data_IF_273899945456
#
_entry.id   IF_273899945456
#
_cell.length_a   1.000
_cell.length_b   1.000
_cell.length_c   1.000
_cell.angle_alpha   90.00
_cell.angle_beta   90.00
_cell.angle_gamma   90.00
#
_symmetry.space_group_name_H-M   'P 1'
#
loop_
_entity.id
_entity.type
_entity.pdbx_description
1 polymer ?
#
# COMPACT_ATOMS: atom_id res chain seq x y z
N UNK A 1 -6.73 -21.29 -9.17
CA UNK A 1 -5.75 -20.32 -8.46
C UNK A 1 -4.67 -21.64 -8.23
N UNK A 2 -3.70 -21.64 -8.19
CA UNK A 2 -2.96 -22.36 -7.43
C UNK A 2 -2.69 -21.50 -6.00
N UNK A 3 -2.65 -22.78 -4.45
CA UNK A 3 -2.82 -22.48 -3.13
C UNK A 3 -1.06 -22.01 -3.43
N UNK A 4 -0.47 -21.41 -2.63
CA UNK A 4 1.10 -21.09 -2.53
C UNK A 4 1.56 -22.34 -1.79
N UNK A 5 1.17 -23.38 -1.19
CA UNK A 5 1.39 -24.54 -0.54
C UNK A 5 2.05 -25.16 -2.37
N UNK A 6 0.92 -25.45 -2.89
CA UNK A 6 1.61 -26.31 -3.97
C UNK A 6 2.81 -25.37 -4.95
N UNK A 7 3.16 -24.32 -4.39
CA UNK A 7 3.92 -23.93 -5.16
C UNK A 7 5.32 -24.41 -4.60
N UNK A 8 5.46 -24.02 -3.01
CA UNK A 8 6.41 -24.38 -1.82
C UNK A 8 6.36 -25.75 -1.88
N UNK A 9 5.80 -27.13 -2.53
CA UNK A 9 5.41 -28.47 -2.79
C UNK A 9 6.79 -28.86 -4.25
N UNK A 10 6.27 -27.68 -5.33
CA UNK A 10 6.81 -27.34 -6.68
C UNK A 10 8.34 -26.82 -6.41
N UNK A 11 8.63 -26.33 -5.78
CA UNK A 11 10.11 -25.87 -5.01
C UNK A 11 10.80 -26.52 -4.66
N UNK A 12 10.27 -27.37 -3.20
CA UNK A 12 10.87 -28.43 -2.75
C UNK A 12 10.94 -29.77 -4.03
N UNK A 13 10.27 -29.92 -4.43
CA UNK A 13 10.79 -30.97 -5.43
C UNK A 13 12.19 -30.51 -6.56
N UNK A 14 12.08 -29.06 -7.07
CA UNK A 14 13.47 -28.80 -7.48
C UNK A 14 14.54 -28.11 -7.36
N UNK A 15 14.57 -27.64 -6.24
CA UNK A 15 15.78 -27.07 -5.43
C UNK A 15 15.98 -28.53 -4.03
N UNK A 16 14.90 -29.00 -4.06
CA UNK A 16 15.37 -30.28 -2.55
C UNK A 16 14.90 -29.49 -1.24
N UNK A 17 14.97 -29.78 0.24
CA UNK A 17 14.37 -29.34 1.63
C UNK A 17 12.78 -29.47 1.32
N UNK A 18 12.18 -29.36 2.20
CA UNK A 18 10.78 -29.60 2.48
C UNK A 18 9.95 -28.06 2.01
N UNK A 19 8.83 -28.32 1.61
CA UNK A 19 7.69 -26.82 1.69
C UNK A 19 7.76 -26.02 2.00
N UNK A 20 7.73 -26.23 3.31
CA UNK A 20 8.02 -24.73 4.74
C UNK A 20 9.43 -24.17 4.09
N UNK A 21 10.49 -24.55 3.85
CA UNK A 21 11.88 -23.90 3.51
C UNK A 21 11.06 -22.64 2.64
N UNK A 22 10.39 -22.82 1.97
CA UNK A 22 9.60 -21.92 0.35
C UNK A 22 8.09 -21.24 0.75
N UNK A 23 7.63 -21.52 1.92
CA UNK A 23 6.67 -21.03 1.93
C UNK A 23 5.91 -19.75 2.34
N UNK A 24 6.55 -18.60 2.83
CA UNK A 24 6.79 -17.78 3.21
C UNK A 24 7.07 -16.72 1.39
N UNK A 25 7.95 -17.42 1.20
CA UNK A 25 8.40 -16.38 -0.19
C UNK A 25 6.90 -16.70 -1.36
N UNK A 26 6.26 -18.01 -1.31
CA UNK A 26 4.99 -17.91 -2.13
C UNK A 26 3.99 -17.15 -1.41
N UNK A 27 4.01 -17.50 -0.33
CA UNK A 27 3.01 -16.73 0.14
C UNK A 27 2.83 -15.11 0.10
N UNK A 28 4.03 -14.75 -0.45
CA UNK A 28 4.52 -13.19 0.04
C UNK A 28 3.88 -12.63 -2.31
N UNK A 29 4.46 -13.50 -2.81
CA UNK A 29 3.91 -13.44 -4.23
C UNK A 29 2.26 -13.01 -4.20
N UNK A 30 1.56 -13.94 -3.79
CA UNK A 30 -0.07 -14.17 -4.00
C UNK A 30 -0.74 -13.41 -2.35
N UNK A 31 -0.16 -12.82 -1.62
CA UNK A 31 -0.73 -12.20 -0.97
C UNK A 31 -1.63 -10.77 -0.76
N UNK A 32 -1.42 -10.42 -2.57
CA UNK A 32 -1.88 -9.74 -3.15
C UNK A 32 -3.76 -10.23 -3.70
N UNK A 33 -3.66 -11.29 -3.09
CA UNK A 33 -4.89 -12.06 -3.08
C UNK A 33 -5.78 -11.76 -2.53
N UNK A 34 -5.59 -11.03 -1.02
CA UNK A 34 -6.31 -10.48 0.01
C UNK A 34 -6.61 -9.22 -0.46
N UNK A 35 -6.87 -8.74 -1.24
CA UNK A 35 -7.46 -7.97 -1.85
C UNK A 35 -8.17 -8.10 -3.08
N UNK A 36 -7.53 -8.97 -3.92
CA UNK A 36 -8.17 -9.29 -5.39
C UNK A 36 -8.10 -10.89 -5.54
N UNK A 37 -9.36 -11.56 -5.23
CA UNK A 37 -8.87 -12.90 -5.51
C UNK A 37 -9.10 -13.32 -6.98
N UNK A 38 -8.70 -12.63 -8.09
CA UNK A 38 -8.91 -13.04 -9.36
C UNK A 38 -7.58 -12.82 -9.88
N UNK A 39 -7.50 -13.43 -10.96
CA UNK A 39 -6.01 -13.38 -11.96
C UNK A 39 -5.38 -12.75 -11.99
N UNK A 40 -5.93 -11.34 -11.89
CA UNK A 40 -5.15 -9.30 -12.10
C UNK A 40 -4.50 -8.92 -10.07
N UNK A 41 -5.13 -9.63 -10.06
CA UNK A 41 -3.64 -9.53 -8.32
C UNK A 41 -2.47 -9.71 -8.94
N UNK A 42 -1.79 -10.39 -9.76
CA UNK A 42 -0.93 -10.75 -10.30
C UNK A 42 0.00 -9.41 -10.96
N UNK A 43 -0.90 -8.69 -11.42
CA UNK A 43 -0.63 -7.31 -11.27
C UNK A 43 0.52 -6.18 -10.29
N UNK A 44 0.55 -7.46 -9.12
CA UNK A 44 1.69 -6.53 -8.20
C UNK A 44 2.34 -7.04 -8.19
N UNK A 45 2.83 -8.00 -8.26
CA UNK A 45 4.25 -8.56 -7.78
C UNK A 45 4.68 -9.94 -9.16
N UNK A 46 3.95 -10.17 -9.73
CA UNK A 46 4.05 -11.26 -10.72
C UNK A 46 4.60 -10.57 -12.07
N UNK A 47 5.92 -9.84 -11.94
CA UNK A 47 6.59 -9.46 -12.71
C UNK A 47 8.31 -8.99 -12.63
N UNK A 48 8.46 -8.37 -13.51
CA UNK A 48 9.93 -8.47 -13.23
C UNK A 48 10.58 -8.01 -12.08
N UNK A 49 10.03 -6.79 -11.97
CA UNK A 49 10.35 -5.73 -10.42
C UNK A 49 10.06 -6.05 -9.67
N UNK A 50 8.89 -7.40 -9.36
CA UNK A 50 8.62 -7.91 -8.12
C UNK A 50 9.44 -9.47 -7.74
N UNK A 51 10.05 -9.88 -8.43
CA UNK A 51 11.31 -10.20 -8.47
C UNK A 51 12.55 -10.03 -7.45
N UNK A 52 13.00 -8.87 -8.24
CA UNK A 52 13.54 -8.00 -7.29
C UNK A 52 13.39 -7.13 -5.63
N UNK A 53 12.03 -6.92 -5.91
CA UNK A 53 11.31 -7.42 -4.08
C UNK A 53 10.95 -8.34 -3.51
N UNK A 54 11.33 -9.31 -4.43
CA UNK A 54 11.47 -10.35 -3.45
C UNK A 54 12.40 -10.66 -2.96
N UNK A 55 13.82 -10.57 -3.72
CA UNK A 55 15.27 -10.24 -2.73
C UNK A 55 15.35 -9.41 -1.67
N UNK A 56 14.84 -7.95 -2.36
CA UNK A 56 14.85 -7.13 -0.91
C UNK A 56 14.06 -7.84 0.23
N UNK A 57 12.96 -8.34 0.11
CA UNK A 57 12.02 -9.24 1.50
C UNK A 57 13.12 -10.33 1.92
N UNK A 58 13.48 -11.06 1.02
CA UNK A 58 13.82 -12.43 1.80
C UNK A 58 15.36 -12.50 1.58
N UNK A 59 16.10 -11.54 1.35
CA UNK A 59 17.55 -11.83 1.17
C UNK A 59 17.81 -12.56 -0.50
N UNK A 60 19.29 -12.11 -1.14
CA UNK A 60 19.83 -12.94 -2.35
C UNK A 60 18.95 -14.17 -2.71
N UNK A 61 19.69 -15.63 -1.56
CA UNK A 61 19.62 -16.39 -1.24
C UNK A 61 18.89 -16.99 0.02
N UNK A 62 18.23 -18.22 -0.06
CA UNK A 62 17.50 -18.72 1.10
C UNK A 62 18.82 -20.07 1.00
N UNK A 63 18.85 -20.57 2.49
CA UNK A 63 19.43 -21.81 2.91
C UNK A 63 18.38 -22.71 3.06
N UNK A 64 17.94 -24.05 2.35
CA UNK A 64 16.55 -24.90 2.87
C UNK A 64 17.34 -25.74 3.43
N UNK A 65 16.63 -26.67 4.29
CA UNK A 65 16.92 -27.51 5.40
C UNK A 65 17.68 -28.67 4.68
N UNK A 66 17.99 -28.69 3.21
CA UNK A 66 19.02 -29.90 2.96
C UNK A 66 20.39 -28.98 3.04
N UNK A 67 20.28 -27.91 3.48
CA UNK A 67 21.74 -27.33 3.21
C UNK A 67 22.32 -26.77 2.14
N UNK A 68 21.22 -26.47 0.80
CA UNK A 68 21.54 -25.64 0.20
C UNK A 68 21.09 -24.23 0.02
N UNK A 69 21.95 -23.58 -0.81
CA UNK A 69 21.67 -21.85 -0.84
C UNK A 69 21.18 -21.95 -2.06
N UNK A 70 19.51 -21.21 -2.16
CA UNK A 70 19.40 -21.38 -3.52
C UNK A 70 18.39 -19.69 -3.75
N UNK A 71 18.81 -19.11 -4.80
CA UNK A 71 18.38 -17.38 -5.05
C UNK A 71 17.11 -17.32 -5.11
N UNK A 72 16.78 -16.43 -4.34
CA UNK A 72 15.63 -16.15 -3.89
C UNK A 72 14.76 -15.86 -5.10
N UNK A 73 15.38 -14.94 -6.36
CA UNK A 73 14.94 -14.60 -7.79
C UNK A 73 14.51 -16.23 -8.75
N UNK A 74 15.16 -17.15 -8.55
CA UNK A 74 14.78 -18.61 -8.88
C UNK A 74 13.97 -18.94 -8.29
N UNK A 75 13.28 -19.00 -6.94
CA UNK A 75 12.31 -19.34 -6.73
C UNK A 75 10.91 -18.56 -7.43
N UNK A 76 11.45 -17.08 -6.90
CA UNK A 76 10.21 -15.94 -7.80
C UNK A 76 9.90 -16.57 -9.20
N UNK A 77 11.22 -16.54 -9.69
CA UNK A 77 10.89 -17.15 -11.36
C UNK A 77 9.91 -17.78 -11.56
N UNK A 78 9.92 -19.37 -10.89
CA UNK A 78 9.30 -20.63 -10.81
C UNK A 78 8.39 -19.95 -10.57
N UNK A 79 7.78 -19.23 -9.33
CA UNK A 79 6.33 -19.18 -9.19
C UNK A 79 5.53 -17.91 -9.96
N UNK A 80 6.19 -17.18 -11.15
CA UNK A 80 5.59 -16.52 -11.68
C UNK A 80 5.60 -17.22 -13.12
N UNK A 81 6.55 -18.08 -13.37
CA UNK A 81 6.56 -18.91 -14.46
C UNK A 81 4.96 -19.74 -14.59
N UNK A 82 4.89 -20.41 -13.14
CA UNK A 82 3.84 -21.50 -12.94
C UNK A 82 2.66 -20.56 -13.18
N UNK A 83 2.26 -19.24 -12.78
CA UNK A 83 1.61 -18.74 -12.77
C UNK A 83 0.91 -18.01 -14.03
N UNK A 84 1.65 -17.74 -14.86
CA UNK A 84 1.86 -16.38 -15.92
C UNK A 84 2.13 -17.43 -17.18
N UNK A 85 1.99 -18.92 -17.72
CA UNK A 85 2.10 -19.75 -18.58
C UNK A 85 3.25 -19.97 -19.01
N UNK A 86 4.71 -20.36 -18.55
CA UNK A 86 5.96 -20.27 -18.59
C UNK A 86 6.31 -18.28 -19.33
N UNK A 87 6.24 -17.36 -18.78
CA UNK A 87 6.16 -16.03 -18.98
C UNK A 87 6.72 -15.51 -17.85
N UNK A 88 7.50 -14.71 -17.78
CA UNK A 88 7.95 -13.25 -16.46
C UNK A 88 7.38 -11.88 -17.59
N UNK A 89 6.27 -11.37 -16.75
CA UNK A 89 5.38 -10.30 -17.46
C UNK A 89 6.41 -8.99 -16.84
N UNK A 90 6.59 -7.71 -17.57
CA UNK A 90 6.82 -7.04 -17.47
C UNK A 90 5.80 -6.02 -16.56
N UNK A 91 6.18 -5.15 -15.48
CA UNK A 91 5.43 -4.21 -14.95
C UNK A 91 4.91 -3.43 -16.07
N UNK A 92 5.15 -2.89 -17.28
CA UNK A 92 4.27 -2.50 -18.46
C UNK A 92 3.59 -3.21 -19.25
N UNK A 93 3.52 -4.43 -19.52
CA UNK A 93 2.81 -5.69 -19.78
C UNK A 93 1.68 -5.61 -19.18
N UNK A 94 1.46 -5.06 -18.20
CA UNK A 94 0.04 -5.15 -16.73
C UNK A 94 -0.52 -3.70 -16.88
N UNK A 95 0.29 -2.20 -16.96
CA UNK A 95 0.13 -1.40 -16.64
C UNK A 95 -0.61 -0.57 -18.13
N UNK A 96 0.10 -1.48 -19.49
CA UNK A 96 -1.01 -1.16 -20.45
C UNK A 96 -2.15 -1.34 -20.87
N UNK A 97 -2.85 -2.42 -20.07
CA UNK A 97 -4.25 -2.81 -19.99
C UNK A 97 -5.31 -1.50 -19.18
N UNK A 98 -4.76 -0.68 -18.35
CA UNK A 98 -5.31 -0.17 -17.23
C UNK A 98 -6.09 1.12 -18.12
N UNK A 99 -7.18 1.16 -18.05
CA UNK A 99 -8.15 2.18 -18.83
C UNK A 99 -8.16 3.83 -17.64
N UNK A 100 -7.79 4.36 -18.11
CA UNK A 100 -7.88 6.01 -17.01
C UNK A 100 -9.26 6.21 -16.89
N UNK A 101 -9.20 6.78 -15.65
CA UNK A 101 -10.23 7.03 -14.78
C UNK A 101 -9.58 8.39 -14.40
N UNK A 102 -10.30 9.86 -14.10
CA UNK A 102 -10.43 11.10 -13.97
C UNK A 102 -9.35 11.11 -12.84
N UNK A 103 -9.71 10.14 -11.65
CA UNK A 103 -8.78 10.29 -10.11
C UNK A 103 -7.34 9.24 -10.44
N UNK A 104 -7.33 8.38 -11.95
CA UNK A 104 -6.03 8.53 -12.01
C UNK A 104 -5.00 9.42 -11.92
N UNK A 105 -5.42 10.42 -12.79
CA UNK A 105 -4.69 11.41 -13.31
C UNK A 105 -5.04 13.28 -13.02
N UNK A 106 -3.98 14.10 -13.17
CA UNK A 106 -4.00 15.45 -12.47
C UNK A 106 -4.23 15.08 -11.07
N UNK A 107 -3.41 14.90 -10.35
CA UNK A 107 -3.25 14.59 -8.77
C UNK A 107 -3.52 16.78 -8.51
N UNK A 108 -4.42 16.78 -7.45
CA UNK A 108 -4.67 17.67 -7.16
C UNK A 108 -3.74 17.88 -5.46
N UNK A 109 -2.66 19.35 -5.37
CA UNK A 109 -2.36 19.15 -4.05
C UNK A 109 -3.49 19.92 -3.56
N UNK A 110 -4.10 19.66 -2.50
CA UNK A 110 -4.66 20.53 -1.90
C UNK A 110 -3.98 21.60 -0.63
N UNK A 111 -4.15 22.39 -1.63
CA UNK A 111 -3.88 23.57 -1.09
C UNK A 111 -4.45 23.66 0.36
N UNK A 112 -4.82 23.17 1.56
CA UNK A 112 -5.58 23.86 2.69
C UNK A 112 -5.54 25.51 2.36
N UNK A 113 -6.09 26.22 1.61
CA UNK A 113 -6.94 27.20 2.33
C UNK A 113 -7.18 27.39 3.52
N UNK A 114 -6.29 27.48 4.67
CA UNK A 114 -6.26 27.69 5.59
C UNK A 114 -6.90 29.04 5.65
N UNK A 115 -8.47 28.97 6.19
CA UNK A 115 -9.46 29.72 5.68
C UNK A 115 -8.59 30.43 6.37
N UNK A 116 -8.05 31.48 6.34
CA UNK A 116 -7.90 33.20 5.99
C UNK A 116 -9.07 33.70 7.60
N UNK A 117 -8.56 33.89 8.56
CA UNK A 117 -9.58 33.84 9.92
C UNK A 117 -10.34 35.45 8.59
N UNK A 118 -11.66 34.95 8.68
CA UNK A 118 -12.85 35.94 8.09
C UNK A 118 -12.90 37.05 9.18
N UNK A 119 -12.24 38.39 8.77
CA UNK A 119 -11.92 39.17 9.69
C UNK A 119 -11.15 39.76 11.11
N UNK A 120 -10.98 40.60 11.68
CA UNK A 120 -9.92 40.73 12.89
C UNK A 120 -11.19 39.81 13.98
N UNK A 121 -10.61 39.15 14.73
CA UNK A 121 -10.62 38.44 15.95
C UNK A 121 -11.61 39.45 17.16
N UNK A 122 -10.83 40.76 16.73
CA UNK A 122 -10.69 41.74 18.04
C UNK A 122 -12.18 42.16 17.48
N UNK A 123 -12.15 42.78 16.27
CA UNK A 123 -14.08 43.30 16.13
C UNK A 123 -14.84 42.32 15.83
N UNK A 124 -15.28 40.93 16.26
CA UNK A 124 -15.87 40.31 16.29
C UNK A 124 -16.08 39.99 17.75
N UNK A 125 -15.53 40.03 18.87
CA UNK A 125 -15.52 39.59 20.04
C UNK A 125 -16.07 41.09 20.69
N UNK A 126 -15.62 41.99 20.22
CA UNK A 126 -16.33 43.59 20.78
C UNK A 126 -18.19 43.40 20.13
N UNK A 127 -18.04 42.88 18.99
CA UNK A 127 -19.48 43.12 18.43
C UNK A 127 -20.19 42.03 19.46
N UNK A 128 -19.56 41.14 20.06
CA UNK A 128 -20.66 40.09 20.70
C UNK A 128 -20.73 40.62 22.37
N UNK A 129 -19.75 41.44 22.59
CA UNK A 129 -19.98 42.11 24.32
C UNK A 129 -20.74 43.29 23.63
N UNK A 130 -20.94 43.93 22.69
CA UNK A 130 -21.77 45.14 22.39
C UNK A 130 -22.84 44.28 22.40
N UNK A 131 -23.32 42.95 22.27
CA UNK A 131 -24.86 42.88 21.90
C UNK A 131 -25.15 41.50 23.21
N UNK A 132 -24.18 42.06 24.53
CA UNK A 132 -24.54 40.96 25.85
C UNK A 132 -24.09 39.77 25.38
N UNK A 133 -23.93 39.49 24.58
CA UNK A 133 -23.85 37.61 24.35
C UNK A 133 -22.50 37.13 24.78
N UNK A 134 -21.78 37.69 25.17
CA UNK A 134 -20.41 37.67 26.33
C UNK A 134 -19.57 38.65 27.09
N UNK A 135 -19.60 38.16 27.79
CA UNK A 135 -18.31 38.67 28.84
C UNK A 135 -17.03 38.22 29.04
N UNK A 136 -16.87 37.21 28.29
CA UNK A 136 -15.31 36.67 28.23
C UNK A 136 -14.19 37.75 28.24
N UNK A 137 -13.07 37.37 28.37
CA UNK A 137 -11.94 37.91 27.85
C UNK A 137 -11.71 37.78 26.63
N UNK A 138 -10.87 38.46 25.75
CA UNK A 138 -10.55 37.95 24.02
C UNK A 138 -9.66 36.74 23.64
N UNK A 139 -8.91 36.50 24.93
CA UNK A 139 -8.06 34.94 24.70
C UNK A 139 -9.10 34.23 25.09
N UNK A 140 -10.35 34.36 25.81
CA UNK A 140 -10.56 32.87 26.36
C UNK A 140 -12.36 32.67 25.08
N UNK A 141 -12.46 33.72 25.00
CA UNK A 141 -13.82 33.69 23.53
C UNK A 141 -12.97 33.39 22.57
N UNK A 142 -11.55 33.36 22.22
CA UNK A 142 -11.23 33.19 20.71
C UNK A 142 -10.83 31.17 21.33
N UNK A 143 -10.12 30.82 22.59
CA UNK A 143 -10.17 29.47 22.90
C UNK A 143 -11.31 28.84 22.94
N UNK A 144 -12.60 29.46 23.64
CA UNK A 144 -14.00 28.51 23.51
C UNK A 144 -14.50 28.34 21.53
N UNK A 145 -14.19 29.49 21.21
CA UNK A 145 -14.46 29.34 19.54
C UNK A 145 -13.71 27.87 19.06
N UNK A 146 -12.19 28.19 19.15
CA UNK A 146 -11.43 26.81 18.62
C UNK A 146 -12.00 25.68 18.56
N UNK A 147 -12.77 25.67 20.13
CA UNK A 147 -13.27 24.42 20.33
C UNK A 147 -14.23 23.79 20.14
N UNK A 148 -15.53 24.87 19.59
CA UNK A 148 -16.51 24.75 18.77
C UNK A 148 -16.73 24.04 17.40
N UNK A 149 -15.74 24.50 16.93
CA UNK A 149 -15.31 24.43 15.53
C UNK A 149 -14.39 23.23 14.95
N UNK A 150 -13.68 22.63 16.35
CA UNK A 150 -13.23 21.18 16.43
C UNK A 150 -14.36 20.05 16.76
N UNK A 151 -15.24 20.44 17.78
CA UNK A 151 -16.59 19.49 17.91
C UNK A 151 -17.87 19.21 17.09
N UNK A 152 -17.68 20.32 16.39
CA UNK A 152 -18.90 20.29 15.09
C UNK A 152 -18.13 19.56 13.48
N UNK A 153 -16.94 19.09 13.41
CA UNK A 153 -16.72 18.37 12.24
C UNK A 153 -16.71 16.43 12.89
#
# INVERSE_FOLDING_TARGET
>A
MAHPLHHAESSARKFGGVPSDYQSIHNWFDASKEHLALFTHRALRHHAQGLFEAERAFGLTLTNSASRDIPVRWIGEQHIREDCQGRIPSMADWLRRIQPEPWMANGHIDRHVGSEPRGDPRAAWASEVAAGRTVLGLKDWIAARAMQATQGA
#
